data_IF_003155324839
#
_entry.id   IF_003155324839
#
_cell.length_a   1.000
_cell.length_b   1.000
_cell.length_c   1.000
_cell.angle_alpha   90.00
_cell.angle_beta   90.00
_cell.angle_gamma   90.00
#
_symmetry.space_group_name_H-M   'P 1'
#
loop_
_entity.id
_entity.type
_entity.pdbx_description
1 polymer ?
#
# COMPACT_ATOMS: atom_id res chain seq x y z
N UNK A 1 -9.88 -62.15 8.31
CA UNK A 1 -9.11 -61.58 9.16
C UNK A 1 -8.24 -60.86 8.44
N UNK A 2 -7.29 -60.85 7.60
CA UNK A 2 -6.50 -59.88 7.03
C UNK A 2 -7.19 -58.82 6.52
N UNK A 3 -8.11 -59.12 5.32
CA UNK A 3 -8.91 -57.77 4.73
C UNK A 3 -9.65 -57.02 5.36
N UNK A 4 -10.16 -57.48 6.99
CA UNK A 4 -10.88 -56.75 7.87
C UNK A 4 -9.83 -55.25 8.27
N UNK A 5 -8.87 -56.26 8.78
CA UNK A 5 -7.89 -55.24 9.37
C UNK A 5 -7.06 -54.14 8.20
N UNK A 6 -7.17 -54.78 6.98
CA UNK A 6 -6.74 -53.49 5.84
C UNK A 6 -7.90 -52.58 5.72
N UNK A 7 -9.30 -52.91 5.38
CA UNK A 7 -10.24 -52.34 5.44
C UNK A 7 -10.43 -51.01 6.58
N UNK A 8 -10.13 -51.21 7.77
CA UNK A 8 -9.84 -50.57 8.69
C UNK A 8 -8.72 -49.72 8.75
N UNK A 9 -7.39 -50.43 8.79
CA UNK A 9 -6.44 -49.27 8.10
C UNK A 9 -6.73 -48.39 7.57
N UNK A 10 -7.55 -48.68 5.96
CA UNK A 10 -7.25 -47.88 4.78
C UNK A 10 -8.78 -46.62 5.23
N UNK A 11 -9.64 -47.32 6.48
CA UNK A 11 -10.68 -45.98 7.23
C UNK A 11 -10.19 -44.99 7.93
N UNK A 12 -8.97 -45.52 8.44
CA UNK A 12 -8.44 -44.65 9.68
C UNK A 12 -7.28 -43.39 8.41
N UNK A 13 -6.43 -44.15 8.16
CA UNK A 13 -5.14 -43.70 7.54
C UNK A 13 -6.09 -41.86 6.30
N UNK A 14 -6.90 -42.33 5.65
CA UNK A 14 -7.60 -41.66 4.54
C UNK A 14 -8.19 -40.07 4.91
N UNK A 15 -8.94 -40.52 6.35
CA UNK A 15 -9.40 -39.59 7.34
C UNK A 15 -8.51 -38.55 7.83
N UNK A 16 -7.38 -39.04 8.21
CA UNK A 16 -5.92 -38.92 9.00
C UNK A 16 -5.33 -37.96 7.87
N UNK A 17 -4.96 -38.24 6.64
CA UNK A 17 -4.39 -37.77 5.49
C UNK A 17 -4.83 -36.22 5.14
N UNK A 18 -6.36 -36.38 4.88
CA UNK A 18 -7.19 -35.16 4.27
C UNK A 18 -7.38 -34.30 5.89
N UNK A 19 -7.11 -34.83 7.32
CA UNK A 19 -7.49 -34.03 8.24
C UNK A 19 -5.79 -32.95 8.01
N UNK A 20 -4.58 -33.59 8.10
CA UNK A 20 -3.38 -32.87 7.50
C UNK A 20 -3.26 -32.02 6.27
N UNK A 21 -4.24 -32.15 5.75
CA UNK A 21 -3.76 -31.68 3.96
C UNK A 21 -4.90 -30.31 4.88
N UNK A 22 -6.27 -30.37 5.15
CA UNK A 22 -7.03 -28.87 5.46
C UNK A 22 -6.00 -28.39 6.69
N UNK A 23 -5.56 -28.95 7.43
CA UNK A 23 -4.73 -28.11 8.38
C UNK A 23 -3.63 -27.17 7.71
N UNK A 24 -2.49 -27.85 6.76
CA UNK A 24 -1.69 -27.63 6.38
C UNK A 24 -2.57 -25.94 4.98
N UNK A 25 -3.39 -26.87 4.26
CA UNK A 25 -3.85 -25.75 3.52
C UNK A 25 -4.82 -24.34 4.57
N UNK A 26 -4.86 -24.41 5.48
CA UNK A 26 -5.64 -23.34 6.60
C UNK A 26 -4.11 -22.59 7.39
N UNK A 27 -3.17 -23.12 7.37
CA UNK A 27 -1.76 -23.15 7.68
C UNK A 27 -1.18 -21.53 6.41
N UNK A 28 -1.47 -22.33 5.18
CA UNK A 28 -1.20 -21.31 3.96
C UNK A 28 -2.23 -20.62 3.96
N UNK A 29 -3.54 -20.63 4.32
CA UNK A 29 -3.68 -19.55 3.88
C UNK A 29 -3.66 -18.14 4.74
N UNK A 30 -3.37 -18.50 5.99
CA UNK A 30 -3.49 -17.76 7.17
C UNK A 30 -1.74 -16.84 6.91
N UNK A 31 -0.52 -17.63 6.28
CA UNK A 31 0.49 -17.64 6.43
C UNK A 31 0.75 -16.28 5.40
N UNK A 32 -0.32 -16.91 3.73
CA UNK A 32 -0.18 -16.36 2.86
C UNK A 32 -0.86 -14.64 3.11
N UNK A 33 -1.96 -14.30 3.69
CA UNK A 33 -2.65 -13.69 3.91
C UNK A 33 -2.07 -12.52 5.08
N UNK A 34 -1.01 -13.06 6.31
CA UNK A 34 0.17 -12.39 6.66
C UNK A 34 0.97 -11.29 6.24
N UNK A 35 1.70 -12.19 5.28
CA UNK A 35 2.81 -11.65 4.43
C UNK A 35 2.30 -10.66 3.49
N UNK A 36 0.86 -10.48 3.34
CA UNK A 36 0.55 -9.65 2.15
C UNK A 36 0.34 -8.10 3.04
N UNK A 37 0.21 -8.14 4.32
CA UNK A 37 -0.02 -6.90 5.26
C UNK A 37 1.47 -6.56 5.61
N UNK A 38 2.43 -7.35 5.37
CA UNK A 38 3.59 -6.79 5.64
C UNK A 38 4.16 -5.95 4.24
N UNK A 39 3.98 -6.35 3.10
CA UNK A 39 4.09 -5.34 2.23
C UNK A 39 3.54 -4.43 2.09
N UNK A 40 2.29 -4.09 2.41
CA UNK A 40 1.72 -2.88 2.82
C UNK A 40 2.31 -1.84 4.02
N UNK A 41 3.14 -2.81 4.79
CA UNK A 41 3.57 -1.89 6.03
C UNK A 41 4.93 -1.37 5.29
N UNK A 42 5.43 -2.28 5.02
CA UNK A 42 7.04 -2.13 4.28
C UNK A 42 6.72 -0.85 3.07
N UNK A 43 6.02 -0.76 2.12
CA UNK A 43 5.62 0.26 1.37
C UNK A 43 5.08 1.72 2.08
N UNK A 44 4.54 1.51 3.51
CA UNK A 44 4.54 2.65 4.07
C UNK A 44 5.77 3.04 4.56
N UNK A 45 6.66 1.98 5.17
CA UNK A 45 8.51 2.38 5.68
C UNK A 45 9.37 2.44 4.27
N UNK A 46 9.12 2.44 3.37
CA UNK A 46 9.39 2.87 1.98
C UNK A 46 9.76 3.88 2.13
N UNK A 47 10.72 5.07 1.70
CA UNK A 47 11.31 6.44 1.88
C UNK A 47 10.06 7.07 1.02
N UNK A 48 8.83 7.81 1.66
CA UNK A 48 7.86 8.55 0.67
C UNK A 48 8.73 9.59 0.15
N UNK A 49 7.89 9.39 -1.43
CA UNK A 49 8.24 10.23 -2.22
C UNK A 49 8.02 11.49 -2.05
N UNK A 50 8.51 12.62 -2.98
CA UNK A 50 7.53 13.90 -2.58
C UNK A 50 6.61 13.62 -3.80
N UNK A 51 6.17 13.16 -4.58
CA UNK A 51 4.71 12.61 -5.19
C UNK A 51 3.69 12.10 -4.57
N UNK A 52 4.08 11.33 -3.69
CA UNK A 52 3.44 10.43 -2.45
C UNK A 52 3.04 11.35 -1.29
N UNK A 53 4.06 12.23 -0.87
CA UNK A 53 3.78 13.38 0.21
C UNK A 53 3.02 14.55 -0.40
N UNK A 54 3.14 15.04 -1.89
CA UNK A 54 2.00 15.80 -1.87
C UNK A 54 1.00 15.35 -2.27
N UNK A 55 0.47 14.41 -2.70
CA UNK A 55 -0.70 13.58 -2.49
C UNK A 55 -1.63 13.02 -1.71
N UNK A 56 -0.63 13.01 -0.01
CA UNK A 56 -1.40 12.69 0.99
C UNK A 56 -1.31 14.00 1.56
N UNK A 57 -0.81 15.35 1.73
CA UNK A 57 -1.16 16.64 1.79
C UNK A 57 -2.66 17.04 1.39
N UNK A 58 -2.41 16.92 -0.09
CA UNK A 58 -3.82 17.06 -0.80
C UNK A 58 -4.97 16.88 -0.35
N UNK A 59 -4.36 14.75 -0.53
CA UNK A 59 -5.82 14.01 0.58
C UNK A 59 -6.71 14.62 1.56
N UNK A 60 -5.17 14.97 2.81
CA UNK A 60 -5.70 14.86 4.25
C UNK A 60 -6.17 16.56 4.19
N UNK A 61 -5.97 17.54 3.36
CA UNK A 61 -6.85 18.93 3.14
C UNK A 61 -8.23 18.54 2.19
N UNK A 62 -8.55 17.01 1.60
CA UNK A 62 -9.69 16.91 1.02
C UNK A 62 -9.69 17.64 0.11
N UNK A 63 -8.65 17.89 -0.96
CA UNK A 63 -8.81 18.79 -1.82
C UNK A 63 -8.49 17.84 -2.88
N UNK A 64 -8.96 18.58 -4.49
CA UNK A 64 -9.45 17.68 -5.75
C UNK A 64 -8.02 18.01 -6.08
N UNK A 65 -7.11 17.27 -7.67
CA UNK A 65 -6.24 17.92 -7.96
C UNK A 65 -6.57 19.24 -8.80
N UNK A 66 -7.84 19.70 -9.38
CA UNK A 66 -8.30 20.78 -10.14
C UNK A 66 -8.33 21.79 -9.30
N UNK A 67 -8.81 21.11 -7.45
CA UNK A 67 -8.30 22.69 -6.54
C UNK A 67 -6.88 23.04 -6.47
N UNK A 68 -6.22 22.41 -6.41
CA UNK A 68 -4.89 22.52 -6.33
C UNK A 68 -4.25 23.32 -7.21
N UNK A 69 -4.95 22.90 -8.86
CA UNK A 69 -4.26 23.45 -10.10
C UNK A 69 -4.98 24.84 -9.68
N UNK A 70 -6.20 25.46 -9.83
CA UNK A 70 -6.55 26.33 -9.65
C UNK A 70 -5.89 27.11 -8.51
N UNK A 71 -5.88 26.90 -7.40
CA UNK A 71 -5.40 27.39 -6.48
C UNK A 71 -3.46 27.83 -6.77
N UNK A 72 -3.15 27.16 -7.93
CA UNK A 72 -1.53 27.52 -7.99
C UNK A 72 -1.77 28.47 -9.52
N UNK A 73 -2.65 28.31 -10.12
CA UNK A 73 -2.63 28.75 -11.16
C UNK A 73 -1.89 28.04 -12.58
N UNK A 74 -2.20 27.05 -12.09
CA UNK A 74 -1.41 25.72 -12.60
C UNK A 74 -2.29 24.31 -13.69
N UNK A 75 -1.91 23.62 -14.87
CA UNK A 75 -2.94 22.70 -15.01
C UNK A 75 -2.96 21.95 -14.18
N UNK A 76 -4.44 20.92 -14.16
CA UNK A 76 -4.38 19.65 -13.36
C UNK A 76 -3.49 18.78 -14.09
N UNK A 77 -2.95 19.20 -15.20
CA UNK A 77 -1.84 17.74 -15.41
C UNK A 77 -0.91 18.05 -14.74
N UNK A 78 -0.22 19.05 -14.55
CA UNK A 78 1.03 19.64 -13.72
C UNK A 78 0.87 18.29 -12.51
N UNK A 79 -0.51 19.35 -11.58
CA UNK A 79 -0.64 18.42 -10.28
C UNK A 79 -0.84 17.25 -10.67
N UNK A 80 -0.74 15.85 -11.42
CA UNK A 80 -1.06 14.76 -11.73
C UNK A 80 0.73 14.57 -11.74
N UNK A 81 0.94 15.19 -12.84
CA UNK A 81 2.24 14.54 -13.28
C UNK A 81 3.54 15.17 -11.58
N UNK A 82 2.93 15.37 -10.98
CA UNK A 82 4.22 16.13 -9.66
C UNK A 82 3.63 14.79 -8.47
N UNK A 83 2.65 14.73 -8.79
CA UNK A 83 1.74 13.64 -8.02
C UNK A 83 2.12 12.04 -8.24
N UNK A 84 2.47 12.15 -9.47
CA UNK A 84 2.67 10.24 -9.97
C UNK A 84 4.09 10.14 -9.67
N UNK A 85 5.38 11.50 -9.62
CA UNK A 85 6.47 11.62 -10.17
C UNK A 85 6.89 11.44 -11.45
N UNK A 86 6.19 11.73 -12.45
CA UNK A 86 6.59 12.23 -14.16
C UNK A 86 6.99 13.54 -13.73
N UNK A 87 6.82 14.47 -12.94
CA UNK A 87 7.95 15.64 -13.19
C UNK A 87 7.75 16.36 -11.70
N UNK A 88 8.68 17.23 -11.11
CA UNK A 88 8.92 17.82 -10.28
C UNK A 88 8.10 19.49 -10.38
N UNK A 89 7.62 19.69 -9.19
CA UNK A 89 7.09 21.07 -9.02
C UNK A 89 8.80 21.91 -8.99
N UNK A 90 8.03 22.95 -9.35
CA UNK A 90 9.10 24.23 -9.14
C UNK A 90 9.30 24.77 -8.17
N UNK A 91 10.75 25.06 -7.68
CA UNK A 91 10.57 25.76 -6.19
C UNK A 91 9.29 27.14 -5.75
N UNK A 92 9.00 27.50 -7.08
CA UNK A 92 7.80 28.64 -6.36
C UNK A 92 6.65 28.25 -6.73
N UNK A 93 6.33 26.82 -6.94
CA UNK A 93 4.92 25.64 -6.95
C UNK A 93 5.34 25.46 -5.39
N UNK A 94 6.50 24.65 -4.78
CA UNK A 94 6.70 24.23 -3.32
C UNK A 94 6.46 25.06 -2.44
N UNK A 95 6.44 26.42 -2.71
CA UNK A 95 6.47 27.29 -1.29
C UNK A 95 4.69 27.30 -1.49
N UNK A 96 4.46 27.55 -2.82
CA UNK A 96 2.54 27.74 -2.95
C UNK A 96 1.84 26.83 -2.23
N UNK A 97 2.54 25.46 -2.55
CA UNK A 97 1.73 24.14 -1.90
C UNK A 97 2.01 24.08 -0.18
N UNK A 98 2.97 24.07 -0.10
CA UNK A 98 3.42 24.55 1.38
C UNK A 98 2.16 25.51 2.21
N UNK A 99 2.09 26.36 1.87
CA UNK A 99 0.95 27.75 1.76
C UNK A 99 -0.25 26.81 2.01
N UNK A 100 -0.58 26.22 0.68
CA UNK A 100 -2.23 25.92 0.52
C UNK A 100 -2.16 24.57 1.62
N UNK A 101 -1.52 23.80 1.97
CA UNK A 101 -1.68 22.53 2.71
C UNK A 101 -1.53 23.14 4.08
N UNK A 102 -1.24 24.42 4.67
CA UNK A 102 -0.46 24.65 5.80
C UNK A 102 0.55 23.98 6.42
N UNK A 103 1.47 24.11 6.05
CA UNK A 103 2.72 22.86 6.18
C UNK A 103 4.08 24.01 5.99
N UNK A 104 4.84 23.61 6.68
CA UNK A 104 6.32 23.82 6.39
C UNK A 104 6.82 23.52 4.93
N UNK A 105 7.66 24.18 4.50
CA UNK A 105 8.46 23.71 3.33
C UNK A 105 9.42 22.46 3.43
N UNK A 106 10.09 22.74 4.74
CA UNK A 106 11.03 21.43 5.21
C UNK A 106 10.26 20.44 5.54
N UNK A 107 8.82 20.98 5.73
CA UNK A 107 7.84 19.25 6.55
C UNK A 107 7.45 18.66 5.09
N UNK A 108 7.28 19.38 4.18
CA UNK A 108 6.63 19.27 2.65
C UNK A 108 7.79 18.09 1.49
N UNK A 109 9.36 18.49 1.87
CA UNK A 109 10.38 18.18 1.25
C UNK A 109 11.14 17.18 2.41
N UNK A 110 10.64 16.43 3.27
CA UNK A 110 11.27 15.78 4.60
C UNK A 110 11.56 14.48 4.31
N UNK A 111 11.22 14.12 3.08
CA UNK A 111 11.24 12.86 2.46
C UNK A 111 12.11 12.65 1.52
N UNK A 112 11.98 14.27 0.93
CA UNK A 112 13.08 14.27 -0.55
C UNK A 112 14.56 14.30 0.19
N UNK A 113 14.92 15.05 0.95
CA UNK A 113 16.77 15.25 1.69
C UNK A 113 16.73 13.91 1.91
#
# INVERSE_FOLDING_TARGET
MLLSFFILAVAFVIPAVLMILCIRALWIYIKTHAKAQEVKKETAAVRKTLSETLKDHRTRCRMTQEFVAESLGVSRQAVSKWETGESDPTMSNLVLLAKLYGVSLTELLENVI
#
